data_IF_712072006507
#
_entry.id   IF_712072006507
#
_cell.length_a   1.000
_cell.length_b   1.000
_cell.length_c   1.000
_cell.angle_alpha   90.00
_cell.angle_beta   90.00
_cell.angle_gamma   90.00
#
_symmetry.space_group_name_H-M   'P 1'
#
loop_
_entity.id
_entity.type
_entity.pdbx_description
1 polymer ?
#
# COMPACT_ATOMS: atom_id res chain seq x y z
N UNK A 1 1.14 17.42 0.89
CA UNK A 1 2.72 17.30 0.96
C UNK A 1 3.11 16.04 1.14
N UNK A 2 2.81 15.38 2.12
CA UNK A 2 3.12 13.66 2.26
C UNK A 2 3.09 13.11 1.55
N UNK A 3 1.67 12.98 0.90
CA UNK A 3 1.77 11.82 -0.44
C UNK A 3 2.39 12.36 -1.36
N UNK A 4 2.77 13.49 -1.58
CA UNK A 4 3.40 13.94 -2.74
C UNK A 4 4.97 13.84 -3.23
N UNK A 5 5.41 13.94 -1.59
CA UNK A 5 6.72 13.74 -1.03
C UNK A 5 7.17 12.34 -1.22
N UNK A 6 6.03 11.41 -0.88
CA UNK A 6 6.32 9.56 -0.78
C UNK A 6 6.35 9.29 -2.36
N UNK A 7 5.35 10.00 -3.62
CA UNK A 7 5.33 9.30 -4.39
C UNK A 7 6.55 9.68 -5.23
N UNK A 8 7.16 11.47 -5.55
CA UNK A 8 8.40 11.91 -5.66
C UNK A 8 9.71 11.73 -4.91
N UNK A 9 10.00 12.40 -4.27
CA UNK A 9 11.12 12.54 -2.93
C UNK A 9 11.26 11.18 -2.89
N UNK A 10 11.05 10.39 -2.17
CA UNK A 10 11.45 9.24 -1.21
C UNK A 10 11.51 7.73 -2.61
N UNK A 11 11.33 8.22 -4.11
CA UNK A 11 11.36 7.22 -4.90
C UNK A 11 12.39 7.68 -6.11
N UNK A 12 12.86 8.45 -5.09
CA UNK A 12 14.22 9.42 -6.35
C UNK A 12 15.03 8.47 -6.07
N UNK A 13 15.28 7.32 -5.18
CA UNK A 13 16.53 5.94 -4.87
C UNK A 13 16.05 4.94 -6.08
N UNK A 14 15.30 4.96 -6.69
CA UNK A 14 14.70 4.26 -7.35
C UNK A 14 14.01 3.31 -6.63
N UNK A 15 13.20 3.73 -5.57
CA UNK A 15 12.11 3.13 -4.58
C UNK A 15 12.74 1.93 -3.47
N UNK A 16 14.34 2.17 -3.83
CA UNK A 16 15.30 1.22 -2.77
C UNK A 16 14.64 1.07 -1.22
N UNK A 17 14.11 2.30 -0.49
CA UNK A 17 13.73 1.82 0.90
C UNK A 17 12.39 1.55 1.13
N UNK A 18 11.64 1.89 0.06
CA UNK A 18 10.20 1.52 -0.08
C UNK A 18 10.15 -0.83 -0.15
N UNK A 19 11.23 -0.85 -1.34
CA UNK A 19 11.35 -2.09 -1.34
C UNK A 19 11.75 -3.16 0.11
N UNK A 20 12.84 -2.26 0.80
CA UNK A 20 13.38 -2.93 1.42
C UNK A 20 12.51 -3.60 2.68
N UNK A 21 11.63 -2.61 3.21
CA UNK A 21 10.14 -2.25 3.80
C UNK A 21 9.02 -3.15 3.49
N UNK A 22 9.02 -3.52 2.03
CA UNK A 22 7.84 -4.76 1.74
C UNK A 22 8.63 -6.41 1.84
N UNK A 23 10.02 -6.20 1.47
CA UNK A 23 10.84 -7.26 1.77
C UNK A 23 10.77 -7.66 3.21
N UNK A 24 10.99 -6.63 4.21
CA UNK A 24 10.32 -6.78 5.69
C UNK A 24 9.09 -7.01 5.88
N UNK A 25 8.29 -6.66 5.37
CA UNK A 25 6.83 -7.29 5.16
C UNK A 25 6.30 -8.59 4.92
N UNK A 26 6.95 -8.73 3.79
CA UNK A 26 6.95 -10.37 2.99
C UNK A 26 7.38 -11.08 3.96
N UNK A 27 8.82 -11.28 4.58
CA UNK A 27 9.52 -12.21 5.11
C UNK A 27 8.88 -12.62 6.72
N UNK A 28 8.07 -11.22 7.33
CA UNK A 28 7.65 -11.60 8.37
C UNK A 28 5.81 -12.12 8.10
N UNK A 29 5.50 -12.07 6.67
CA UNK A 29 4.65 -12.65 6.81
C UNK A 29 4.68 -14.05 6.51
N UNK A 30 5.60 -14.44 5.78
CA UNK A 30 6.06 -15.88 5.68
C UNK A 30 6.17 -16.82 6.76
N UNK A 31 7.13 -15.84 7.82
CA UNK A 31 7.54 -16.55 9.09
C UNK A 31 6.12 -17.17 9.63
N UNK A 32 5.05 -15.95 9.89
CA UNK A 32 3.53 -16.10 10.49
C UNK A 32 2.82 -16.83 10.07
N UNK A 33 2.75 -17.79 8.85
CA UNK A 33 1.87 -18.04 7.95
C UNK A 33 1.98 -19.73 8.37
N UNK A 34 2.69 -20.42 9.30
CA UNK A 34 2.57 -21.83 10.23
C UNK A 34 1.75 -21.58 10.80
N UNK A 35 1.85 -20.67 12.01
CA UNK A 35 1.12 -20.31 13.09
C UNK A 35 -0.37 -19.54 12.78
N UNK A 36 -0.50 -18.01 12.07
CA UNK A 36 -1.25 -17.40 11.76
C UNK A 36 -2.03 -17.32 10.28
N UNK A 37 -1.86 -18.29 9.26
CA UNK A 37 -2.29 -18.05 8.14
C UNK A 37 -3.33 -17.21 8.09
N UNK A 38 -4.88 -16.98 8.71
CA UNK A 38 -5.66 -16.17 8.50
C UNK A 38 -4.97 -14.71 8.37
N UNK A 39 -3.81 -14.59 8.99
CA UNK A 39 -3.56 -12.92 8.93
C UNK A 39 -2.06 -12.82 7.78
N UNK A 40 -1.28 -14.03 7.75
CA UNK A 40 -0.26 -13.71 7.11
C UNK A 40 -1.00 -13.95 5.43
N UNK A 41 -1.37 -14.60 5.02
CA UNK A 41 -2.20 -14.93 3.80
C UNK A 41 -2.59 -13.66 2.62
N UNK A 42 -3.47 -12.46 3.48
CA UNK A 42 -3.77 -11.41 3.24
C UNK A 42 -3.13 -10.35 2.93
N UNK A 43 -2.29 -10.44 3.94
CA UNK A 43 -0.85 -9.40 4.26
C UNK A 43 -0.06 -9.69 3.21
N UNK A 44 0.62 -10.59 2.29
CA UNK A 44 1.54 -11.25 1.77
C UNK A 44 0.96 -10.63 0.50
N UNK A 45 -0.57 -11.44 0.19
CA UNK A 45 -1.00 -10.76 -1.11
C UNK A 45 -1.24 -9.03 -1.11
N UNK A 46 -1.68 -8.63 -0.15
CA UNK A 46 -1.64 -7.20 0.17
C UNK A 46 -0.30 -6.36 -0.36
N UNK A 47 0.76 -6.66 0.25
CA UNK A 47 1.90 -6.17 0.21
C UNK A 47 3.11 -6.32 -1.16
N UNK A 48 1.86 -7.74 -2.33
CA UNK A 48 2.63 -7.94 -3.46
C UNK A 48 1.91 -7.35 -4.38
N UNK A 49 0.88 -6.98 -4.31
CA UNK A 49 0.15 -5.68 -4.88
C UNK A 49 0.46 -4.38 -4.64
N UNK A 50 1.00 -3.71 -3.45
CA UNK A 50 1.59 -2.36 -2.87
C UNK A 50 3.16 -2.78 -3.57
N UNK A 51 3.33 -3.78 -3.98
CA UNK A 51 4.73 -3.72 -4.51
C UNK A 51 5.13 -3.20 -6.19
N UNK A 52 3.75 -4.15 -6.88
CA UNK A 52 3.75 -3.97 -8.04
C UNK A 52 3.13 -2.41 -8.60
N UNK A 53 2.72 -1.62 -7.61
CA UNK A 53 2.16 -0.24 -7.51
C UNK A 53 4.04 0.62 -7.25
N UNK A 54 4.38 0.18 -6.20
CA UNK A 54 6.27 0.96 -6.45
C UNK A 54 6.46 0.96 -7.66
N UNK A 55 6.72 -0.15 -8.31
CA UNK A 55 7.17 -0.81 -9.65
C UNK A 55 6.70 0.15 -10.93
N UNK A 56 5.24 0.47 -10.58
CA UNK A 56 4.59 1.26 -11.94
C UNK A 56 4.59 2.81 -11.35
N UNK A 57 5.02 3.19 -10.00
CA UNK A 57 5.20 4.42 -9.71
C UNK A 57 6.86 4.98 -10.46
N UNK A 58 7.27 4.00 -10.33
CA UNK A 58 9.39 4.19 -10.36
C UNK A 58 9.28 4.31 -12.20
N UNK A 59 8.24 3.64 -12.99
CA UNK A 59 8.66 3.64 -14.67
C UNK A 59 7.75 4.85 -14.82
N UNK A 60 6.62 5.71 -13.97
CA UNK A 60 6.32 6.58 -14.40
C UNK A 60 7.65 8.10 -14.39
N UNK A 61 7.80 8.67 -15.84
CA UNK A 61 8.58 9.39 -16.56
C UNK A 61 7.75 11.17 -15.82
N UNK A 62 6.43 10.89 -16.03
CA UNK A 62 5.88 12.23 -15.51
C UNK A 62 5.36 12.68 -14.50
N UNK A 63 5.98 13.45 -13.72
CA UNK A 63 5.33 13.81 -11.99
C UNK A 63 3.66 13.63 -11.66
N UNK A 64 3.44 14.57 -13.18
CA UNK A 64 1.72 14.29 -12.97
C UNK A 64 1.08 13.35 -13.05
N UNK A 65 1.59 12.40 -13.06
CA UNK A 65 1.02 10.99 -13.26
C UNK A 65 1.33 10.09 -11.61
N UNK A 66 2.33 10.22 -11.44
CA UNK A 66 2.45 9.86 -10.21
C UNK A 66 1.86 10.87 -9.06
N UNK A 67 1.64 12.10 -8.99
CA UNK A 67 0.82 12.97 -8.24
C UNK A 67 -0.42 12.86 -8.38
N UNK A 68 -1.30 12.44 -9.27
CA UNK A 68 -2.66 12.19 -9.34
C UNK A 68 -3.04 11.08 -8.58
N UNK A 69 -2.80 10.00 -8.48
CA UNK A 69 -2.81 9.14 -7.06
C UNK A 69 -2.34 9.26 -5.77
N UNK A 70 -1.33 9.94 -5.77
CA UNK A 70 -0.56 9.91 -4.58
C UNK A 70 -1.17 10.02 -3.23
N UNK A 71 -2.23 10.59 -3.00
CA UNK A 71 -3.46 9.95 -1.74
C UNK A 71 -3.77 9.16 -1.34
N UNK A 72 -3.77 8.34 -3.10
CA UNK A 72 -4.72 6.83 -2.23
C UNK A 72 -3.56 5.96 -2.94
N UNK A 73 -1.90 6.42 -2.94
CA UNK A 73 -1.04 5.54 -2.82
C UNK A 73 -0.89 5.51 -1.38
N UNK A 74 -0.75 6.78 -0.64
CA UNK A 74 -0.11 6.65 0.73
C UNK A 74 -1.15 6.09 1.47
N UNK A 75 -2.26 6.03 1.54
CA UNK A 75 -3.29 5.38 2.17
C UNK A 75 -3.29 4.06 2.02
N UNK A 76 -3.07 3.42 0.83
CA UNK A 76 -2.71 1.96 0.72
C UNK A 76 -1.57 1.27 1.10
N UNK A 77 -0.51 1.83 1.42
CA UNK A 77 0.81 1.77 2.16
C UNK A 77 0.56 1.87 3.70
N UNK A 78 0.08 2.57 4.31
CA UNK A 78 -0.26 2.94 5.39
C UNK A 78 -1.23 1.36 5.85
N UNK A 79 -2.34 1.15 4.80
CA UNK A 79 -3.09 0.37 4.96
C UNK A 79 -2.10 -1.65 5.29
N UNK A 80 -1.14 -1.86 4.15
CA UNK A 80 -0.20 -2.46 4.13
C UNK A 80 0.93 -2.73 5.33
N UNK A 81 1.05 -1.82 6.01
CA UNK A 81 1.90 -1.11 7.00
C UNK A 81 1.27 -1.00 8.03
N UNK A 82 -0.25 -1.02 8.19
CA UNK A 82 -0.19 -1.16 9.68
C UNK A 82 -1.16 -2.61 9.87
N UNK A 83 -1.70 -3.38 8.64
CA UNK A 83 -1.50 -4.98 8.62
C UNK A 83 -0.44 -5.69 9.31
N UNK A 84 0.81 -5.20 8.86
CA UNK A 84 2.22 -5.78 9.21
C UNK A 84 2.27 -5.59 10.60
N UNK A 85 1.97 -4.56 11.26
CA UNK A 85 2.27 -4.17 12.70
C UNK A 85 1.05 -4.72 13.36
N UNK A 86 0.33 -5.04 12.85
CA UNK A 86 -0.99 -6.03 13.71
C UNK A 86 -0.90 -7.03 13.58
N UNK A 87 -0.04 -7.92 12.32
CA UNK A 87 0.75 -9.54 12.58
C UNK A 87 1.81 -9.26 13.52
N UNK A 88 2.53 -8.90 13.40
CA UNK A 88 3.78 -8.51 14.60
C UNK A 88 3.34 -8.42 15.74
N UNK A 89 2.36 -7.79 16.27
CA UNK A 89 1.93 -7.76 17.79
C UNK A 89 0.73 -8.90 17.86
N UNK A 90 0.44 -9.52 17.01
CA UNK A 90 -0.07 -10.82 16.94
C UNK A 90 0.48 -11.88 17.72
N UNK A 91 2.01 -11.87 16.46
CA UNK A 91 2.83 -12.83 16.88
C UNK A 91 3.53 -13.17 18.25
N UNK A 92 3.76 -11.98 18.94
CA UNK A 92 4.28 -12.28 20.30
C UNK A 92 3.23 -11.80 21.11
N UNK A 93 1.89 -12.28 21.13
CA UNK A 93 0.90 -12.66 22.12
C UNK A 93 0.12 -14.43 22.43
N UNK A 94 0.54 -14.16 23.38
CA UNK A 94 0.45 -16.00 23.79
C UNK A 94 -1.23 -16.49 23.44
N UNK A 95 -1.76 -17.63 23.02
CA UNK A 95 -3.05 -18.40 23.39
C UNK A 95 -3.86 -17.28 22.74
N UNK A 96 -3.18 -16.73 21.28
CA UNK A 96 -4.25 -15.84 20.49
C UNK A 96 -5.64 -14.82 21.12
N UNK A 97 -4.32 -14.10 22.06
CA UNK A 97 -5.47 -12.95 22.76
C UNK A 97 -5.84 -11.69 22.13
N UNK A 98 -5.56 -10.69 22.57
CA UNK A 98 -6.40 -9.43 22.45
C UNK A 98 -5.61 -9.45 20.99
N UNK A 99 -4.49 -9.02 20.45
CA UNK A 99 -3.90 -8.50 19.58
C UNK A 99 -4.21 -9.71 18.39
N UNK A 100 -4.22 -10.96 18.79
CA UNK A 100 -4.65 -11.44 17.72
C UNK A 100 -6.01 -11.68 17.17
N UNK A 101 -7.18 -10.66 17.88
CA UNK A 101 -8.76 -10.40 17.71
C UNK A 101 -8.35 -9.17 17.09
N UNK A 102 -7.42 -8.07 16.92
CA UNK A 102 -7.46 -6.85 16.59
C UNK A 102 -6.63 -7.20 15.09
N UNK A 103 -5.94 -7.96 15.08
CA UNK A 103 -4.94 -8.12 13.23
C UNK A 103 -6.12 -9.21 13.07
N UNK A 104 -7.25 -9.72 13.04
CA UNK A 104 -8.17 -10.50 12.63
C UNK A 104 -9.16 -9.34 12.09
N UNK A 105 -9.91 -8.41 12.85
CA UNK A 105 -10.58 -7.36 12.31
C UNK A 105 -10.11 -6.66 11.83
N UNK A 106 -8.54 -6.22 11.90
CA UNK A 106 -8.03 -5.26 11.07
C UNK A 106 -7.58 -5.68 9.14
N UNK A 107 -7.44 -7.06 9.06
CA UNK A 107 -6.85 -7.67 8.07
C UNK A 107 -8.73 -7.93 7.25
N UNK A 108 -9.83 -8.37 8.00
CA UNK A 108 -11.04 -8.59 7.59
C UNK A 108 -11.61 -7.20 7.41
N UNK A 109 -11.50 -6.15 8.35
CA UNK A 109 -12.52 -4.90 8.09
C UNK A 109 -11.44 -4.00 7.31
N UNK A 110 -10.20 -3.61 7.24
CA UNK A 110 -9.42 -2.37 6.57
C UNK A 110 -8.79 -2.97 5.69
N UNK A 111 -8.34 -4.07 5.30
CA UNK A 111 -6.60 -4.13 5.01
C UNK A 111 -7.20 -4.17 3.51
N UNK A 112 -8.41 -4.68 2.96
CA UNK A 112 -9.25 -4.83 1.69
C UNK A 112 -8.77 -3.60 0.72
N UNK A 113 -9.58 -2.32 1.61
CA UNK A 113 -8.99 -1.15 0.85
C UNK A 113 -8.06 -0.68 0.20
N UNK A 114 -6.95 -1.25 0.17
CA UNK A 114 -6.13 -1.53 -0.77
C UNK A 114 -5.96 -1.79 -1.93
N UNK A 115 -7.26 -2.62 -2.59
CA UNK A 115 -7.47 -3.36 -3.76
C UNK A 115 -7.87 -1.71 -4.62
N UNK A 116 -8.97 -1.12 -4.40
CA UNK A 116 -9.26 0.04 -4.75
C UNK A 116 -8.30 1.26 -4.94
N UNK A 117 -7.72 1.76 -3.82
CA UNK A 117 -6.24 2.44 -3.21
C UNK A 117 -6.00 2.16 -3.93
N UNK A 118 -4.85 1.37 -4.57
CA UNK A 118 -4.20 0.71 -5.65
C UNK A 118 -4.49 0.84 -6.51
N UNK A 119 -5.74 0.69 -7.71
CA UNK A 119 -6.16 1.04 -8.74
C UNK A 119 -6.65 2.61 -8.55
N UNK A 120 -6.69 3.53 -8.10
CA UNK A 120 -6.88 4.30 -8.28
C UNK A 120 -5.36 5.59 -8.73
N UNK A 121 -4.72 4.55 -7.50
CA UNK A 121 -2.93 4.95 -7.12
C UNK A 121 -2.33 5.26 -9.01
N UNK A 122 -2.80 4.28 -9.63
CA UNK A 122 -2.18 3.68 -11.01
C UNK A 122 -2.68 4.11 -12.56
N UNK A 123 -3.58 5.30 -12.11
CA UNK A 123 -4.66 5.56 -13.27
C UNK A 123 -4.10 7.02 -14.04
N UNK A 124 -2.84 7.70 -13.54
CA UNK A 124 -2.05 8.43 -14.02
C UNK A 124 -2.88 9.92 -14.33
N UNK A 125 -2.52 11.30 -14.54
CA UNK A 125 -2.96 12.28 -14.76
C UNK A 125 -3.60 12.58 -15.78
N UNK A 126 -4.09 11.55 -16.99
CA UNK A 126 -4.59 12.02 -18.13
C UNK A 126 -5.81 12.32 -18.09
N UNK A 127 -7.28 11.57 -17.55
CA UNK A 127 -8.27 12.00 -16.99
C UNK A 127 -8.20 13.10 -16.61
N UNK A 128 -7.28 13.89 -15.61
CA UNK A 128 -7.67 15.13 -14.84
C UNK A 128 -7.65 16.33 -15.88
N UNK A 129 -6.81 15.90 -17.05
CA UNK A 129 -6.38 17.21 -18.17
C UNK A 129 -7.27 16.72 -19.45
N UNK A 130 -8.27 15.85 -19.20
CA UNK A 130 -8.34 15.38 -20.20
C UNK A 130 -10.00 16.58 -21.11
N UNK A 131 -10.33 17.70 -20.11
CA UNK A 131 -10.64 18.46 -20.41
C UNK A 131 -10.90 20.24 -20.48
N UNK A 132 -10.83 20.42 -21.50
CA UNK A 132 -10.31 21.91 -21.49
C UNK A 132 -11.00 22.60 -20.69
N UNK A 133 -10.49 24.17 -20.44
CA UNK A 133 -11.53 25.59 -19.70
C UNK A 133 -12.35 25.53 -20.34
N UNK A 134 -12.82 25.92 -22.16
CA UNK A 134 -14.08 26.26 -22.57
C UNK A 134 -15.03 24.81 -22.56
N UNK A 135 -14.15 24.06 -22.46
CA UNK A 135 -15.20 22.57 -22.10
C UNK A 135 -16.09 22.54 -20.76
N UNK A 136 -15.48 22.69 -19.63
CA UNK A 136 -16.04 23.07 -18.77
C UNK A 136 -16.75 23.89 -18.39
N UNK A 137 -16.92 25.33 -19.28
CA UNK A 137 -17.32 26.58 -18.89
C UNK A 137 -18.55 26.89 -20.43
N UNK A 138 -18.44 25.99 -20.80
CA UNK A 138 -19.97 26.20 -22.13
C UNK A 138 -20.69 25.21 -21.34
#
# INVERSE_FOLDING_TARGET
IQSMDLVARKMMDGGRAAYALLDEIAAHAALANAQLPDLAEPLATACEALRSSVDWLIEQSDLNDRFAGSVSFLKAFARVLGGHYHLKAALVTPDQGSNCKLARFYMNALLGEYIGLLQQARQGAADLYALSFEELTA
#
